data_IF_874827959287
#
_entry.id   IF_874827959287
#
_cell.length_a   1.000
_cell.length_b   1.000
_cell.length_c   1.000
_cell.angle_alpha   90.00
_cell.angle_beta   90.00
_cell.angle_gamma   90.00
#
_symmetry.space_group_name_H-M   'P 1'
#
loop_
_entity.id
_entity.type
_entity.pdbx_description
1 polymer ?
#
# COMPACT_ATOMS: atom_id res chain seq x y z
N UNK A 1 -5.71 -21.07 -10.48
CA UNK A 1 -6.19 -19.88 -9.07
C UNK A 1 -7.04 -19.09 -9.56
N UNK A 2 -8.39 -18.80 -9.32
CA UNK A 2 -9.45 -17.13 -9.81
C UNK A 2 -8.81 -15.95 -8.60
N UNK A 3 -8.96 -14.86 -9.30
CA UNK A 3 -8.89 -13.57 -7.67
C UNK A 3 -9.87 -13.65 -6.44
N UNK A 4 -11.10 -14.64 -6.74
CA UNK A 4 -11.64 -14.89 -5.52
C UNK A 4 -11.01 -16.19 -4.96
N UNK A 5 -10.91 -17.15 -5.17
CA UNK A 5 -9.54 -17.94 -4.80
C UNK A 5 -8.20 -17.15 -3.89
N UNK A 6 -7.64 -16.43 -4.58
CA UNK A 6 -6.34 -15.77 -4.34
C UNK A 6 -6.69 -14.55 -3.41
N UNK A 7 -7.72 -14.16 -2.65
CA UNK A 7 -7.80 -12.97 -1.96
C UNK A 7 -7.89 -13.63 -0.52
N UNK A 8 -8.07 -15.22 -0.47
CA UNK A 8 -8.06 -15.89 0.97
C UNK A 8 -6.58 -15.96 1.15
N UNK A 9 -5.79 -15.90 0.76
CA UNK A 9 -4.22 -15.77 0.65
C UNK A 9 -3.33 -14.72 0.96
N UNK A 10 -4.40 -13.11 1.20
CA UNK A 10 -3.47 -12.01 0.61
C UNK A 10 -3.85 -12.26 2.68
N UNK A 11 -2.51 -11.94 2.97
CA UNK A 11 -1.75 -11.34 4.51
C UNK A 11 -1.00 -10.97 4.32
N UNK A 12 -0.97 -9.57 5.65
CA UNK A 12 -0.08 -8.78 6.17
C UNK A 12 0.45 -8.68 7.38
N UNK A 13 1.72 -8.44 7.06
CA UNK A 13 2.24 -7.83 8.17
C UNK A 13 1.93 -6.49 9.51
N UNK A 14 2.25 -7.57 10.70
CA UNK A 14 1.84 -6.44 11.53
C UNK A 14 1.91 -4.71 11.79
N UNK A 15 3.75 -5.28 11.21
CA UNK A 15 3.89 -3.13 11.17
C UNK A 15 4.74 -3.11 9.81
N UNK A 16 4.53 -1.78 9.39
CA UNK A 16 5.27 -1.82 8.32
C UNK A 16 7.00 -1.66 8.01
N UNK A 17 7.31 -2.62 6.69
CA UNK A 17 8.42 -2.63 6.50
C UNK A 17 9.38 -1.32 6.71
N UNK A 18 10.74 -1.51 7.51
CA UNK A 18 11.61 -0.21 7.80
C UNK A 18 11.79 0.47 6.44
N UNK A 19 11.82 -0.08 5.39
CA UNK A 19 12.67 0.51 4.21
C UNK A 19 11.50 1.07 3.68
N UNK A 20 10.36 1.01 3.76
CA UNK A 20 9.01 1.44 3.44
C UNK A 20 8.90 3.01 3.68
N UNK A 21 9.80 3.16 4.74
CA UNK A 21 9.37 4.74 5.20
C UNK A 21 10.35 5.58 4.62
N UNK A 22 11.33 5.02 4.18
CA UNK A 22 12.44 5.60 3.31
C UNK A 22 11.99 5.79 1.55
N UNK A 23 11.30 4.77 1.16
CA UNK A 23 10.80 4.81 0.18
C UNK A 23 9.58 6.06 -0.26
N UNK A 24 8.62 5.86 0.65
CA UNK A 24 7.78 6.71 1.16
C UNK A 24 8.50 8.33 1.53
N UNK A 25 9.16 8.52 1.97
CA UNK A 25 10.30 9.96 2.39
C UNK A 25 10.71 10.14 0.72
N UNK A 26 11.04 9.70 0.11
CA UNK A 26 11.60 9.68 -1.23
C UNK A 26 10.99 10.00 -2.54
N UNK A 27 9.78 9.45 -2.33
CA UNK A 27 8.59 9.94 -3.10
C UNK A 27 7.99 11.30 -2.65
N UNK A 28 7.72 11.47 -1.48
CA UNK A 28 6.94 12.44 -0.35
C UNK A 28 8.11 13.53 -1.36
N UNK A 29 9.19 13.47 -0.97
CA UNK A 29 10.07 14.69 -1.22
C UNK A 29 10.34 15.20 -2.51
N UNK A 30 9.82 14.47 -4.12
CA UNK A 30 9.65 15.13 -4.98
C UNK A 30 8.56 15.73 -5.24
N UNK A 31 7.41 15.45 -4.26
CA UNK A 31 5.85 16.10 -4.40
C UNK A 31 5.92 17.51 -3.57
N UNK A 32 7.00 17.56 -2.21
CA UNK A 32 6.62 18.40 -1.44
C UNK A 32 7.76 19.02 -0.55
N UNK A 33 8.58 18.46 -1.22
CA UNK A 33 10.13 18.97 -0.87
C UNK A 33 10.58 18.19 0.30
N UNK A 34 11.88 18.07 0.62
CA UNK A 34 12.33 17.03 1.50
C UNK A 34 12.20 17.88 2.68
N UNK A 35 11.83 18.97 3.38
CA UNK A 35 11.78 19.33 4.49
C UNK A 35 10.12 18.62 5.38
N UNK A 36 9.05 18.57 4.04
CA UNK A 36 8.00 18.16 3.88
C UNK A 36 7.78 16.47 4.21
N UNK A 37 8.87 15.98 3.34
CA UNK A 37 8.99 14.53 3.54
C UNK A 37 9.47 14.11 4.82
N UNK A 38 10.61 14.52 5.22
CA UNK A 38 11.02 14.08 6.81
C UNK A 38 9.93 14.31 7.80
N UNK A 39 9.20 15.38 8.01
CA UNK A 39 7.94 15.80 8.77
C UNK A 39 7.25 14.20 8.68
N UNK A 40 6.13 14.47 7.52
CA UNK A 40 5.60 13.30 6.82
C UNK A 40 6.39 11.79 7.70
N UNK A 41 7.03 11.53 7.20
CA UNK A 41 7.97 10.17 7.33
C UNK A 41 8.15 9.82 8.79
N UNK A 42 8.64 11.19 9.85
CA UNK A 42 8.47 10.77 11.27
C UNK A 42 7.04 10.82 11.73
N UNK A 43 6.42 11.38 11.14
CA UNK A 43 4.89 11.44 11.74
C UNK A 43 3.89 9.82 11.41
N UNK A 44 4.12 9.43 10.32
CA UNK A 44 3.63 8.18 9.67
C UNK A 44 4.52 7.22 10.67
N UNK A 45 5.81 6.82 11.07
CA UNK A 45 6.38 5.89 12.06
C UNK A 45 5.56 5.89 12.90
N UNK A 46 5.04 6.50 14.00
CA UNK A 46 4.25 7.09 15.30
C UNK A 46 2.77 6.67 15.19
N UNK A 47 2.34 7.02 14.13
CA UNK A 47 1.12 6.34 13.63
C UNK A 47 0.72 4.63 13.78
N UNK A 48 -0.98 4.61 13.98
CA UNK A 48 -1.09 3.35 14.18
C UNK A 48 -1.56 2.78 12.89
N UNK A 49 -1.39 1.25 12.79
CA UNK A 49 -1.84 1.04 10.96
C UNK A 49 -3.30 0.49 11.63
N UNK A 50 -4.14 0.81 10.37
CA UNK A 50 -5.67 0.82 10.43
C UNK A 50 -6.10 0.61 9.27
N UNK A 51 -7.24 -0.14 9.29
CA UNK A 51 -7.76 -0.60 7.87
C UNK A 51 -8.78 0.45 7.30
N UNK A 52 -8.59 0.08 5.78
CA UNK A 52 -9.66 1.13 5.07
C UNK A 52 -9.71 -0.25 4.01
N UNK A 53 -10.98 -0.16 3.42
CA UNK A 53 -11.15 -0.89 1.66
C UNK A 53 -10.14 -0.15 0.61
N UNK A 54 -9.61 -1.31 -0.18
CA UNK A 54 -8.90 -0.93 -1.28
C UNK A 54 -9.38 -0.31 -2.27
N UNK A 55 -10.83 -0.31 -2.61
CA UNK A 55 -11.79 0.69 -3.41
C UNK A 55 -11.53 2.35 -2.27
N UNK A 56 -12.09 2.07 -1.50
CA UNK A 56 -11.82 3.71 -0.98
C UNK A 56 -10.35 4.09 -1.19
N UNK A 57 -9.65 3.87 -0.32
CA UNK A 57 -8.08 4.03 -0.66
C UNK A 57 -7.40 4.50 -2.16
N UNK A 58 -8.08 3.88 -2.96
CA UNK A 58 -8.08 4.05 -4.48
C UNK A 58 -8.70 5.46 -4.99
N UNK A 59 -9.85 5.54 -4.51
CA UNK A 59 -10.48 6.93 -4.68
C UNK A 59 -10.35 8.06 -3.89
N UNK A 60 -9.89 8.09 -2.80
CA UNK A 60 -9.78 8.92 -1.66
C UNK A 60 -8.01 9.99 -2.17
N UNK A 61 -7.19 8.59 -2.95
CA UNK A 61 -6.15 9.31 -3.73
C UNK A 61 -5.79 9.57 -5.04
N UNK A 62 -7.28 9.57 -5.72
CA UNK A 62 -7.78 9.90 -7.32
C UNK A 62 -6.59 8.76 -7.87
N UNK A 63 -6.13 8.05 -7.22
CA UNK A 63 -5.28 6.80 -8.10
C UNK A 63 -6.51 5.95 -8.51
N UNK A 64 -5.98 5.56 -10.10
CA UNK A 64 -6.78 4.24 -11.09
C UNK A 64 -5.87 3.15 -9.75
N UNK A 65 -6.38 1.72 -9.81
CA UNK A 65 -5.46 0.75 -9.90
C UNK A 65 -4.94 0.12 -10.88
N UNK A 66 -3.96 -0.14 -10.70
CA UNK A 66 -2.98 -0.65 -11.89
C UNK A 66 -3.56 -2.09 -12.18
N UNK A 67 -3.13 -2.46 -13.18
CA UNK A 67 -3.92 -4.02 -13.44
C UNK A 67 -2.83 -5.16 -13.45
N UNK A 68 -3.75 -6.66 -13.02
CA UNK A 68 -3.28 -7.65 -12.49
C UNK A 68 -1.94 -8.06 -13.27
N UNK A 69 -2.00 -7.24 -14.43
CA UNK A 69 -0.87 -7.45 -15.69
C UNK A 69 0.26 -7.08 -15.36
N UNK A 70 0.55 -5.81 -14.71
CA UNK A 70 1.51 -4.83 -13.95
C UNK A 70 2.74 -5.76 -13.61
N UNK A 71 4.30 -5.78 -14.12
CA UNK A 71 4.69 -6.78 -13.13
C UNK A 71 5.53 -6.58 -11.83
N UNK A 72 4.85 -5.11 -11.34
CA UNK A 72 4.84 -5.23 -9.51
C UNK A 72 3.74 -5.47 -9.02
N UNK A 73 2.72 -5.32 -9.89
CA UNK A 73 0.92 -6.27 -8.98
C UNK A 73 1.53 -7.82 -8.95
N UNK A 74 2.24 -8.34 -10.42
CA UNK A 74 2.24 -9.87 -10.20
C UNK A 74 3.33 -10.21 -9.06
N UNK A 75 4.57 -9.55 -9.13
CA UNK A 75 5.60 -9.84 -8.20
C UNK A 75 4.54 -9.96 -6.78
N UNK A 76 3.72 -9.09 -6.44
CA UNK A 76 3.34 -8.89 -5.10
C UNK A 76 2.10 -10.43 -5.03
N UNK A 77 1.81 -10.42 -6.30
CA UNK A 77 0.51 -11.87 -6.53
C UNK A 77 1.81 -13.06 -6.26
N UNK A 78 2.86 -12.92 -6.86
CA UNK A 78 3.90 -14.45 -6.78
C UNK A 78 3.94 -14.62 -5.11
N UNK A 79 4.30 -13.12 -4.17
CA UNK A 79 4.54 -12.93 -2.82
C UNK A 79 3.81 -13.69 -2.42
N UNK A 80 2.14 -13.52 -2.63
CA UNK A 80 1.25 -13.76 -1.72
C UNK A 80 0.70 -15.49 -1.80
N UNK A 81 0.79 -15.79 -2.83
CA UNK A 81 1.01 -17.28 -3.20
C UNK A 81 1.88 -17.79 -2.71
N UNK A 82 2.80 -17.37 -2.42
CA UNK A 82 4.21 -18.35 -1.89
C UNK A 82 3.94 -17.89 -0.21
N UNK A 83 2.97 -17.28 0.33
CA UNK A 83 2.79 -17.41 1.04
C UNK A 83 3.35 -16.30 2.33
N UNK A 84 3.92 -14.96 1.65
CA UNK A 84 4.82 -13.84 2.23
C UNK A 84 3.65 -13.12 2.44
N UNK A 85 3.90 -12.32 3.57
CA UNK A 85 3.24 -11.30 4.13
C UNK A 85 3.42 -10.14 3.45
N UNK A 86 2.95 -9.22 3.09
CA UNK A 86 2.61 -7.40 2.56
C UNK A 86 3.06 -6.69 3.31
N UNK A 87 3.64 -5.44 3.37
CA UNK A 87 4.14 -4.79 4.44
C UNK A 87 2.48 -3.93 4.06
N UNK A 88 2.25 -2.74 5.35
CA UNK A 88 1.01 -2.18 5.19
C UNK A 88 1.21 -0.93 4.19
N UNK A 89 0.35 -0.32 3.86
CA UNK A 89 0.24 0.98 2.71
C UNK A 89 0.68 2.34 4.17
N UNK A 90 1.49 3.12 2.79
CA UNK A 90 1.72 4.78 3.60
C UNK A 90 0.72 5.80 2.61
N UNK A 91 0.23 5.86 2.95
CA UNK A 91 -0.92 7.13 2.88
C UNK A 91 -0.43 8.73 3.29
N UNK A 92 -0.29 9.69 2.73
CA UNK A 92 -0.34 10.39 3.10
C UNK A 92 -0.25 12.04 2.04
N UNK A 93 -0.86 13.19 2.84
CA UNK A 93 -1.38 14.16 1.97
C UNK A 93 -2.34 14.24 0.90
N UNK A 94 -2.41 12.65 0.88
CA UNK A 94 -3.67 12.74 -0.28
C UNK A 94 -3.46 11.77 -1.19
N UNK A 95 -2.22 11.40 -0.92
CA UNK A 95 -1.66 10.43 -1.88
C UNK A 95 -1.13 9.39 -1.47
N UNK A 96 -1.09 7.73 -1.92
CA UNK A 96 0.21 6.97 -1.76
C UNK A 96 1.31 7.49 -1.80
N UNK A 97 1.70 7.15 -0.40
CA UNK A 97 3.20 7.66 -0.23
C UNK A 97 4.14 6.04 -0.32
N UNK A 98 3.85 5.07 -0.30
CA UNK A 98 4.26 3.53 -0.76
C UNK A 98 2.88 2.56 -0.54
N UNK A 99 3.33 1.57 -1.35
CA UNK A 99 2.23 0.39 -1.79
C UNK A 99 1.52 0.65 -2.50
N UNK A 100 1.51 1.30 -3.90
CA UNK A 100 0.66 1.56 -5.09
C UNK A 100 0.24 0.34 -5.84
N UNK A 101 1.36 -0.65 -5.68
CA UNK A 101 1.31 -2.07 -6.15
C UNK A 101 0.41 -3.09 -5.50
N UNK A 102 0.35 -2.87 -4.50
CA UNK A 102 0.40 -3.53 -3.35
C UNK A 102 -1.43 -3.16 -2.94
N UNK A 103 -1.63 -2.36 -2.94
CA UNK A 103 -3.09 -1.65 -2.64
C UNK A 103 -4.22 -1.95 -4.07
N UNK A 104 -3.15 -2.02 -5.40
CA UNK A 104 -3.85 -2.36 -6.55
C UNK A 104 -3.87 -4.07 -6.76
N UNK A 105 -2.90 -4.72 -6.23
CA UNK A 105 -3.26 -6.25 -6.14
C UNK A 105 -4.86 -6.39 -4.85
N UNK A 106 -4.76 -5.64 -3.91
CA UNK A 106 -5.90 -5.83 -3.10
C UNK A 106 -7.22 -5.86 -4.05
N UNK A 107 -7.17 -4.63 -4.77
CA UNK A 107 -8.35 -4.13 -5.26
C UNK A 107 -8.34 -5.37 -6.65
N UNK A 108 -7.49 -5.62 -7.38
CA UNK A 108 -8.08 -6.77 -8.45
C UNK A 108 -8.19 -8.25 -7.84
N UNK A 109 -8.15 -8.75 -6.26
CA UNK A 109 -8.46 -9.89 -5.81
C UNK A 109 -9.92 -9.56 -5.45
N UNK A 110 -10.39 -8.32 -4.51
CA UNK A 110 -11.32 -7.77 -3.63
C UNK A 110 -11.24 -6.29 -3.67
N UNK A 111 -12.21 -5.48 -4.36
CA UNK A 111 -12.04 -4.35 -4.56
C UNK A 111 -12.56 -3.89 -2.87
N UNK A 112 -13.37 -4.74 -2.47
CA UNK A 112 -13.81 -4.22 -0.99
C UNK A 112 -12.71 -5.01 0.14
N UNK A 113 -11.75 -5.47 -0.47
CA UNK A 113 -10.75 -6.13 0.88
C UNK A 113 -10.26 -4.92 1.79
N UNK A 114 -10.07 -5.67 2.74
CA UNK A 114 -9.71 -4.44 3.58
C UNK A 114 -7.94 -4.77 3.80
N UNK A 115 -7.51 -3.18 3.65
CA UNK A 115 -6.13 -3.07 3.52
C UNK A 115 -5.44 -2.53 4.62
N UNK A 116 -4.25 -2.55 5.48
CA UNK A 116 -3.90 -1.99 6.36
C UNK A 116 -3.18 -1.11 5.87
N UNK A 117 -3.13 0.51 6.56
CA UNK A 117 -2.33 0.93 6.26
C UNK A 117 -1.91 2.32 7.34
N UNK A 118 -1.15 3.29 7.16
CA UNK A 118 -0.68 4.54 8.35
C UNK A 118 -1.74 5.52 7.08
N UNK A 119 -2.07 6.33 8.10
CA UNK A 119 -2.68 7.63 7.20
C UNK A 119 -1.63 8.89 8.01
N UNK A 120 -1.33 9.71 7.32
CA UNK A 120 -1.48 10.94 7.50
C UNK A 120 -1.49 12.42 6.90
#
# INVERSE_FOLDING_TARGET
MTPDQAVQYLRWRKDVAEHDYAAASGYLSIRFGESRAHEVSDKLRKLPVIQRRANDILRATRRDPLPLSDPGVLRDLQKVLAGEKLSPILVADGDIADGYHRVSLAYALDPYADVPLKLA
#
